data_IF_680012627421
#
_entry.id   IF_680012627421
#
_cell.length_a   1.000
_cell.length_b   1.000
_cell.length_c   1.000
_cell.angle_alpha   90.00
_cell.angle_beta   90.00
_cell.angle_gamma   90.00
#
_symmetry.space_group_name_H-M   'P 1'
#
loop_
_entity.id
_entity.type
_entity.pdbx_description
1 polymer ?
#
# COMPACT_ATOMS: atom_id res chain seq x y z
N UNK A 1 12.74 -0.21 -13.80
CA UNK A 1 11.30 0.17 -14.07
C UNK A 1 11.03 1.70 -14.23
N UNK A 2 9.83 1.99 -14.62
CA UNK A 2 9.18 3.22 -15.16
C UNK A 2 9.04 3.74 -13.83
N UNK A 3 8.88 5.57 -13.89
CA UNK A 3 8.46 6.11 -12.79
C UNK A 3 7.36 6.38 -12.17
N UNK A 4 6.22 5.73 -13.21
CA UNK A 4 5.17 5.89 -12.60
C UNK A 4 4.60 4.65 -12.39
N UNK A 5 5.59 3.52 -12.57
CA UNK A 5 5.38 2.34 -11.96
C UNK A 5 5.81 2.24 -10.41
N UNK A 6 7.13 2.70 -10.10
CA UNK A 6 8.02 3.03 -9.16
C UNK A 6 6.92 3.88 -7.83
N UNK A 7 6.07 5.07 -8.48
CA UNK A 7 5.37 5.72 -7.70
C UNK A 7 4.15 4.57 -7.50
N UNK A 8 3.57 3.88 -8.38
CA UNK A 8 2.56 2.99 -7.84
C UNK A 8 2.59 1.69 -7.36
N UNK A 9 3.45 1.80 -6.22
CA UNK A 9 4.08 0.73 -5.48
C UNK A 9 3.14 0.96 -4.50
N UNK A 10 3.67 1.77 -3.85
CA UNK A 10 3.07 2.30 -2.61
C UNK A 10 1.74 2.35 -2.31
N UNK A 11 0.36 2.24 -3.17
CA UNK A 11 -1.04 2.26 -3.40
C UNK A 11 -1.02 0.38 -3.58
N UNK A 12 -0.39 -0.38 -4.59
CA UNK A 12 -0.43 -1.40 -4.50
C UNK A 12 -0.18 -2.56 -2.60
N UNK A 13 1.00 -2.04 -2.62
CA UNK A 13 1.32 -2.29 -1.00
C UNK A 13 0.28 -2.39 0.14
N UNK A 14 -0.07 -1.10 0.00
CA UNK A 14 -1.24 -0.63 0.85
C UNK A 14 -2.42 -1.58 0.89
N UNK A 15 -3.21 -1.93 -0.54
CA UNK A 15 -4.05 -2.34 -0.83
C UNK A 15 -3.93 -3.81 -0.31
N UNK A 16 -2.58 -4.49 -0.41
CA UNK A 16 -2.61 -5.82 -0.17
C UNK A 16 -2.46 -5.62 1.40
N UNK A 17 -1.39 -5.18 2.42
CA UNK A 17 -1.33 -4.95 4.00
C UNK A 17 -2.57 -4.55 4.50
N UNK A 18 -3.41 -3.91 3.68
CA UNK A 18 -5.16 -3.69 4.33
C UNK A 18 -5.66 -5.25 4.20
N UNK A 19 -5.81 -6.27 3.26
CA UNK A 19 -6.31 -6.99 3.54
C UNK A 19 -5.88 -7.86 4.19
N UNK A 20 -4.50 -8.14 4.12
CA UNK A 20 -3.85 -9.10 5.46
C UNK A 20 -3.87 -8.75 6.84
N UNK A 21 -3.98 -7.30 7.00
CA UNK A 21 -4.58 -6.18 8.43
C UNK A 21 -6.05 -7.42 8.77
N UNK A 22 -6.96 -6.94 7.78
CA UNK A 22 -8.58 -7.33 7.84
C UNK A 22 -8.88 -8.82 8.24
N UNK A 23 -7.42 -9.61 7.70
CA UNK A 23 -7.74 -11.37 7.69
C UNK A 23 -6.93 -11.45 9.10
N UNK A 24 -6.16 -10.94 9.84
CA UNK A 24 -5.41 -10.61 10.83
C UNK A 24 -6.63 -10.40 11.94
N UNK A 25 -7.44 -9.61 11.89
CA UNK A 25 -8.44 -8.87 12.74
C UNK A 25 -9.54 -9.94 12.74
N UNK A 26 -10.13 -10.30 11.62
CA UNK A 26 -11.06 -11.15 11.86
C UNK A 26 -11.00 -12.54 12.88
N UNK A 27 -9.75 -13.11 12.84
CA UNK A 27 -9.18 -14.11 13.83
C UNK A 27 -9.34 -13.67 15.42
N UNK A 28 -8.67 -12.27 15.56
CA UNK A 28 -8.91 -11.89 17.16
C UNK A 28 -10.21 -11.37 17.30
N UNK A 29 -10.82 -10.64 16.77
CA UNK A 29 -12.20 -10.16 17.06
C UNK A 29 -13.01 -11.34 17.48
N UNK A 30 -13.21 -12.70 16.57
CA UNK A 30 -13.74 -13.89 16.71
C UNK A 30 -13.29 -15.26 17.25
N UNK A 31 -12.26 -15.23 18.36
CA UNK A 31 -11.47 -16.22 18.94
C UNK A 31 -12.55 -17.14 18.58
N UNK A 32 -13.52 -17.29 19.31
CA UNK A 32 -14.22 -18.11 19.42
C UNK A 32 -15.19 -18.35 17.88
N UNK A 33 -14.85 -18.59 16.99
CA UNK A 33 -15.14 -18.90 15.91
C UNK A 33 -16.55 -19.87 15.42
N UNK A 34 -17.27 -19.66 14.94
CA UNK A 34 -18.29 -20.80 14.55
C UNK A 34 -18.22 -22.15 14.25
N UNK A 35 -16.71 -21.55 13.61
CA UNK A 35 -16.27 -23.13 13.21
C UNK A 35 -15.68 -24.03 14.19
N UNK A 36 -15.55 -23.67 15.62
CA UNK A 36 -15.71 -24.35 16.66
C UNK A 36 -16.12 -25.55 16.99
N UNK A 37 -17.98 -24.52 16.84
CA UNK A 37 -18.76 -25.01 17.30
C UNK A 37 -19.37 -26.16 16.52
N UNK A 38 -19.03 -25.74 14.57
CA UNK A 38 -19.41 -27.35 14.06
C UNK A 38 -18.51 -28.02 13.67
N UNK A 39 -17.81 -28.17 14.37
CA UNK A 39 -16.44 -29.03 14.10
C UNK A 39 -16.87 -30.55 15.23
N UNK A 40 -16.76 -31.75 15.02
CA UNK A 40 -16.73 -32.75 16.06
C UNK A 40 -15.62 -32.93 16.49
N UNK A 41 -15.73 -32.61 17.72
CA UNK A 41 -14.85 -32.32 18.72
C UNK A 41 -13.89 -33.70 19.26
N UNK A 42 -14.40 -34.59 18.98
CA UNK A 42 -14.33 -36.13 19.04
C UNK A 42 -12.45 -35.87 18.26
N UNK A 43 -12.61 -35.71 17.44
CA UNK A 43 -11.58 -36.00 16.76
C UNK A 43 -10.42 -35.12 16.70
N UNK A 44 -10.75 -33.55 17.55
CA UNK A 44 -9.80 -32.95 17.81
C UNK A 44 -8.20 -33.04 18.35
N UNK A 45 -7.82 -33.55 17.92
CA UNK A 45 -6.12 -33.97 18.35
C UNK A 45 -5.07 -32.63 18.89
N UNK A 46 -4.38 -33.08 19.53
CA UNK A 46 -3.16 -31.66 19.77
C UNK A 46 -2.52 -31.15 18.76
N UNK A 47 -2.28 -32.41 17.12
CA UNK A 47 -2.13 -31.96 16.47
C UNK A 47 -2.90 -30.78 15.11
N UNK A 48 -3.85 -31.07 15.30
CA UNK A 48 -5.15 -30.37 15.29
C UNK A 48 -4.99 -28.62 15.41
N UNK A 49 -4.92 -28.91 16.75
CA UNK A 49 -4.63 -27.53 17.50
C UNK A 49 -3.21 -26.59 17.69
N UNK A 50 -2.30 -27.52 17.50
CA UNK A 50 -1.18 -26.82 16.88
C UNK A 50 -0.99 -26.40 15.50
N UNK A 51 -1.86 -26.99 14.16
CA UNK A 51 -1.98 -26.42 13.21
C UNK A 51 -2.45 -25.08 13.28
N UNK A 52 -3.63 -25.12 13.79
CA UNK A 52 -4.39 -23.97 13.91
C UNK A 52 -3.55 -22.55 14.74
N UNK A 53 -2.80 -23.47 15.56
CA UNK A 53 -2.27 -22.17 16.06
C UNK A 53 -0.94 -21.34 15.22
N UNK A 54 -0.53 -22.70 14.27
CA UNK A 54 0.82 -22.14 13.79
C UNK A 54 0.05 -21.36 12.51
N UNK A 55 -1.05 -21.58 11.80
CA UNK A 55 -1.56 -20.59 10.89
C UNK A 55 -2.07 -19.38 11.09
N UNK A 56 -2.65 -19.15 12.68
CA UNK A 56 -2.38 -17.79 13.23
C UNK A 56 -1.55 -17.31 13.24
N UNK A 57 -0.57 -17.48 13.73
CA UNK A 57 1.31 -17.11 13.62
C UNK A 57 1.70 -16.51 12.88
N UNK A 58 1.37 -17.60 11.32
CA UNK A 58 1.67 -17.29 10.06
C UNK A 58 0.86 -16.06 9.26
N UNK A 59 -0.36 -15.77 9.69
CA UNK A 59 -1.24 -14.89 9.40
C UNK A 59 -1.18 -13.86 9.36
N UNK A 60 -0.40 -13.71 11.14
CA UNK A 60 -0.14 -12.65 12.13
C UNK A 60 1.40 -11.82 11.30
N UNK A 61 2.50 -12.69 11.01
CA UNK A 61 3.60 -12.53 10.59
C UNK A 61 3.27 -11.77 8.99
N UNK A 62 2.99 -12.54 8.24
CA UNK A 62 2.30 -11.97 6.71
C UNK A 62 1.64 -10.33 7.05
N UNK A 63 0.64 -10.13 8.08
CA UNK A 63 0.22 -8.76 8.10
C UNK A 63 1.36 -8.05 8.58
N UNK A 64 2.16 -8.37 8.73
CA UNK A 64 3.64 -7.57 9.71
C UNK A 64 4.22 -7.36 8.66
N UNK A 65 4.44 -8.73 7.83
CA UNK A 65 5.69 -7.75 6.80
C UNK A 65 5.07 -6.82 5.72
N UNK A 66 3.69 -7.20 5.25
CA UNK A 66 2.94 -6.42 4.42
C UNK A 66 3.05 -4.89 4.91
N UNK A 67 2.70 -4.63 6.00
CA UNK A 67 3.22 -3.67 6.66
C UNK A 67 3.81 -2.71 7.01
N UNK A 68 5.15 -3.25 7.38
CA UNK A 68 6.70 -2.83 7.13
C UNK A 68 6.88 -2.15 5.55
N UNK A 69 6.73 -3.37 4.93
CA UNK A 69 7.02 -2.80 3.54
C UNK A 69 6.01 -1.94 2.95
N UNK A 70 4.87 -1.80 3.44
CA UNK A 70 3.87 -0.30 2.86
C UNK A 70 4.69 0.91 3.53
N UNK A 71 5.07 0.59 4.65
CA UNK A 71 5.20 1.67 5.18
C UNK A 71 7.09 2.42 4.94
N UNK A 72 7.39 1.52 4.38
CA UNK A 72 8.98 1.61 3.70
C UNK A 72 8.40 2.53 2.29
N UNK A 73 7.65 2.05 1.56
CA UNK A 73 7.48 2.58 0.05
C UNK A 73 6.79 3.94 0.38
N UNK A 74 5.98 3.87 1.85
CA UNK A 74 5.31 5.36 1.63
C UNK A 74 6.64 6.35 1.93
N UNK A 75 7.45 6.24 3.26
CA UNK A 75 8.33 7.39 2.88
C UNK A 75 9.20 7.35 2.06
N UNK A 76 9.78 6.54 1.20
CA UNK A 76 10.41 6.46 -0.04
C UNK A 76 9.99 7.47 -0.84
N UNK A 77 8.46 7.29 -1.77
CA UNK A 77 8.00 7.34 -2.72
C UNK A 77 7.42 8.89 -2.07
N UNK A 78 7.37 9.19 -0.95
CA UNK A 78 6.62 10.51 -0.49
C UNK A 78 8.17 11.53 -0.45
N UNK A 79 9.42 11.11 0.18
CA UNK A 79 10.43 11.56 -0.55
C UNK A 79 10.27 11.76 -1.95
N UNK A 80 10.77 11.15 -2.89
CA UNK A 80 10.46 11.73 -4.16
C UNK A 80 9.25 12.39 -4.42
N UNK A 81 8.41 12.60 -3.96
CA UNK A 81 7.31 13.63 -4.40
C UNK A 81 7.61 14.65 -3.50
N UNK A 82 7.84 14.55 -2.19
CA UNK A 82 8.70 16.04 -1.94
C UNK A 82 9.69 16.52 -2.51
N UNK A 83 10.48 16.19 -3.17
CA UNK A 83 11.48 17.11 -3.72
C UNK A 83 11.12 17.57 -4.80
N UNK A 84 9.94 17.24 -6.12
CA UNK A 84 9.45 18.15 -6.74
C UNK A 84 9.30 19.45 -6.76
N UNK A 85 9.97 20.18 -7.34
CA UNK A 85 9.65 22.15 -7.16
C UNK A 85 8.46 22.35 -7.40
N UNK A 86 7.56 22.02 -8.25
CA UNK A 86 6.91 23.00 -8.86
C UNK A 86 5.19 22.09 -7.71
N UNK A 87 4.74 23.12 -6.92
CA UNK A 87 4.01 22.71 -6.26
C UNK A 87 2.37 22.06 -6.60
N UNK A 88 2.04 22.24 -8.43
CA UNK A 88 0.89 21.85 -8.48
C UNK A 88 1.42 20.45 -9.11
N UNK A 89 2.34 20.05 -9.22
CA UNK A 89 3.06 18.65 -9.68
C UNK A 89 2.81 17.97 -8.52
N UNK A 90 4.02 18.37 -7.48
CA UNK A 90 3.36 17.82 -6.22
C UNK A 90 2.12 17.73 -5.44
N UNK A 91 1.29 18.49 -5.49
CA UNK A 91 0.42 18.01 -5.48
C UNK A 91 -0.66 16.78 -5.87
N UNK A 92 -0.32 16.58 -7.69
CA UNK A 92 -1.31 15.41 -8.56
C UNK A 92 -1.16 14.40 -7.86
N UNK A 93 1.15 14.58 -8.08
CA UNK A 93 1.15 13.39 -7.05
C UNK A 93 1.19 12.70 -6.26
N UNK A 94 1.11 13.57 -5.59
CA UNK A 94 0.54 13.26 -3.66
C UNK A 94 -1.10 12.41 -3.78
N UNK A 95 -1.70 13.72 -4.43
CA UNK A 95 -3.59 12.93 -4.39
C UNK A 95 -3.11 11.84 -4.89
N UNK A 96 -2.68 11.29 -6.30
CA UNK A 96 -3.06 9.97 -6.65
C UNK A 96 -2.14 8.99 -6.13
N UNK A 97 -0.87 9.00 -5.85
CA UNK A 97 0.50 8.32 -5.52
C UNK A 97 -0.13 7.79 -4.18
N UNK A 98 -0.34 8.87 -2.96
CA UNK A 98 -0.38 8.27 -2.01
C UNK A 98 -1.72 8.18 -1.30
N UNK A 99 -2.22 9.47 -1.62
CA UNK A 99 -4.06 9.41 -1.12
C UNK A 99 -4.94 8.30 -2.06
N UNK A 100 -4.55 7.93 -3.39
CA UNK A 100 -4.87 6.79 -3.77
C UNK A 100 -6.04 7.21 -4.36
N UNK A 101 -6.78 8.56 -4.60
CA UNK A 101 -7.52 8.83 -5.50
C UNK A 101 -7.49 8.83 -7.28
N UNK A 102 -8.83 8.93 -7.52
CA UNK A 102 -9.30 8.44 -9.05
C UNK A 102 -8.54 9.99 -9.77
N UNK A 103 -8.54 9.54 -11.38
CA UNK A 103 -8.29 10.89 -11.77
C UNK A 103 -9.27 11.88 -11.98
N UNK A 104 -10.64 11.60 -11.95
CA UNK A 104 -12.23 12.54 -12.17
C UNK A 104 -11.82 13.24 -10.94
N UNK A 105 -11.52 12.60 -9.54
CA UNK A 105 -11.20 13.05 -8.09
C UNK A 105 -10.09 13.96 -8.09
N UNK A 106 -8.88 13.93 -8.65
CA UNK A 106 -8.02 14.48 -8.69
C UNK A 106 -8.48 16.05 -9.41
N UNK A 107 -8.89 15.29 -10.53
CA UNK A 107 -8.91 17.00 -10.86
C UNK A 107 -10.08 18.02 -10.46
N UNK A 108 -10.99 17.30 -9.72
CA UNK A 108 -12.23 18.08 -9.10
C UNK A 108 -11.25 18.29 -7.45
N UNK A 109 -10.43 17.83 -7.09
CA UNK A 109 -9.64 18.45 -6.43
C UNK A 109 -8.70 19.13 -6.39
N UNK A 110 -7.90 19.40 -7.68
CA UNK A 110 -7.27 20.84 -7.90
C UNK A 110 -7.93 21.35 -8.81
N UNK A 111 -9.22 21.62 -9.00
CA UNK A 111 -10.10 22.27 -9.75
C UNK A 111 -9.78 22.67 -10.99
N UNK A 112 -9.49 22.01 -11.81
CA UNK A 112 -8.42 21.31 -13.18
C UNK A 112 -9.46 19.96 -13.79
N UNK A 113 -9.46 20.72 -15.57
CA UNK A 113 -9.91 19.93 -16.16
C UNK A 113 -9.24 18.65 -16.35
N UNK A 114 -10.11 17.54 -16.29
CA UNK A 114 -9.18 16.23 -16.45
C UNK A 114 -7.82 16.38 -17.67
N UNK A 115 -8.19 17.15 -18.71
CA UNK A 115 -7.23 16.79 -19.77
C UNK A 115 -5.78 17.38 -19.30
N UNK A 116 -6.29 18.73 -18.71
CA UNK A 116 -5.20 19.27 -17.71
C UNK A 116 -4.47 18.63 -17.04
N UNK A 117 -4.74 17.70 -16.14
CA UNK A 117 -4.74 16.61 -15.11
C UNK A 117 -3.42 15.79 -16.04
N UNK A 118 -3.70 15.62 -16.94
CA UNK A 118 -3.29 14.91 -17.88
C UNK A 118 -1.51 14.70 -18.40
N UNK A 119 -1.69 16.29 -18.80
CA UNK A 119 -0.78 17.29 -19.42
C UNK A 119 0.28 17.10 -18.09
N UNK A 120 -0.36 17.53 -16.91
CA UNK A 120 0.31 18.26 -15.80
C UNK A 120 1.44 16.76 -15.02
N UNK A 121 -0.02 15.49 -15.26
CA UNK A 121 0.85 14.46 -14.70
C UNK A 121 2.47 13.84 -15.53
N UNK A 122 2.20 13.84 -16.79
CA UNK A 122 3.37 14.07 -17.43
C UNK A 122 4.35 14.67 -17.18
N UNK A 123 4.33 15.70 -16.88
CA UNK A 123 5.40 16.55 -16.07
C UNK A 123 6.01 16.21 -14.99
N UNK A 124 4.54 16.06 -13.66
CA UNK A 124 4.95 15.81 -12.98
C UNK A 124 6.41 14.30 -12.58
N UNK A 125 5.85 13.27 -13.79
CA UNK A 125 6.30 12.35 -13.80
C UNK A 125 7.79 12.67 -14.17
N UNK A 126 7.95 13.70 -15.08
CA UNK A 126 9.57 14.04 -15.32
C UNK A 126 10.06 14.20 -14.17
N UNK A 127 9.90 15.18 -13.08
CA UNK A 127 9.96 15.90 -12.29
C UNK A 127 10.95 14.95 -11.38
N UNK A 128 9.92 13.98 -11.00
CA UNK A 128 10.34 12.75 -10.06
C UNK A 128 11.10 11.95 -10.40
N UNK A 129 10.92 11.65 -11.98
CA UNK A 129 12.26 11.05 -12.30
C UNK A 129 13.45 11.31 -12.26
N UNK A 130 13.38 12.71 -12.77
CA UNK A 130 14.79 13.38 -12.56
C UNK A 130 15.61 13.21 -10.89
N UNK A 131 14.49 13.59 -10.20
CA UNK A 131 15.20 13.40 -8.11
C UNK A 131 15.42 11.74 -7.98
N UNK A 132 14.76 11.05 -8.87
CA UNK A 132 14.81 9.29 -8.54
C UNK A 132 16.55 9.01 -9.06
N UNK A 133 16.64 9.60 -9.92
CA UNK A 133 17.93 9.27 -10.77
C UNK A 133 19.21 9.87 -9.94
N UNK A 134 18.83 11.02 -9.50
CA UNK A 134 19.85 12.19 -8.70
C UNK A 134 20.02 10.61 -7.58
N UNK A 135 18.88 10.79 -7.08
CA UNK A 135 19.32 9.76 -5.34
C UNK A 135 19.89 8.90 -5.91
N UNK A 136 19.53 7.78 -6.65
CA UNK A 136 20.15 7.05 -6.94
C UNK A 136 21.62 6.80 -7.45
N UNK A 137 22.08 7.84 -7.89
CA UNK A 137 23.73 8.16 -8.10
C UNK A 137 24.53 8.84 -6.88
N UNK A 138 23.56 9.03 -5.70
CA UNK A 138 24.23 9.50 -4.17
C UNK A 138 24.31 8.62 -3.57
N UNK A 139 23.35 6.99 -3.99
CA UNK A 139 23.68 6.06 -3.37
C UNK A 139 24.03 4.81 -3.59
N UNK A 140 24.40 4.96 -5.09
CA UNK A 140 25.39 4.50 -5.34
C UNK A 140 27.09 4.61 -5.44
#
# INVERSE_FOLDING_TARGET
>A
MKTKEYLGQYIKAKRYAERCFERMKAIDVNPRSPRLDGMPKATSSGSDLADTVARIVEIKKMAETAYRKMLILESEISDVIEAVPDLDEKMLLRLRYIEGLKWNEVAETMHMAERTVFYLHGDALNSAELYRKSRHIRDG
#
